data_IF_625127987848
#
_entry.id   IF_625127987848
#
_cell.length_a   1.000
_cell.length_b   1.000
_cell.length_c   1.000
_cell.angle_alpha   90.00
_cell.angle_beta   90.00
_cell.angle_gamma   90.00
#
_symmetry.space_group_name_H-M   'P 1'
#
loop_
_entity.id
_entity.type
_entity.pdbx_description
1 polymer ?
#
# COMPACT_ATOMS: atom_id res chain seq x y z
N UNK A 1 9.04 -5.71 13.44
CA UNK A 1 8.44 -6.02 12.28
C UNK A 1 9.53 -6.07 11.49
N UNK A 2 10.11 -7.73 10.55
CA UNK A 2 10.97 -7.36 9.65
C UNK A 2 10.43 -7.23 8.04
N UNK A 3 11.05 -6.46 7.13
CA UNK A 3 10.57 -6.24 5.97
C UNK A 3 11.70 -6.77 5.25
N UNK A 4 11.20 -7.80 3.73
CA UNK A 4 11.91 -8.41 3.02
C UNK A 4 11.86 -7.84 1.56
N UNK A 5 13.01 -7.63 0.92
CA UNK A 5 12.39 -7.01 -0.85
C UNK A 5 12.93 -8.35 -1.91
N UNK A 6 13.71 -9.13 -1.37
CA UNK A 6 13.58 -10.18 -2.21
C UNK A 6 13.15 -11.72 -1.32
N UNK A 7 12.75 -12.96 -2.28
CA UNK A 7 12.27 -13.72 -1.95
C UNK A 7 13.12 -14.75 -1.95
N UNK A 8 14.28 -14.65 -2.16
CA UNK A 8 15.92 -15.61 -1.41
C UNK A 8 15.74 -15.68 -0.40
N UNK A 9 15.38 -14.56 0.33
CA UNK A 9 15.55 -14.10 1.85
C UNK A 9 14.91 -14.25 2.84
N UNK A 10 14.18 -14.63 2.10
CA UNK A 10 12.53 -15.28 3.34
C UNK A 10 13.13 -16.42 4.32
N UNK A 11 13.12 -16.60 5.39
CA UNK A 11 13.08 -17.18 6.26
C UNK A 11 11.97 -18.78 6.11
N UNK A 12 12.49 -20.24 5.99
CA UNK A 12 11.92 -21.25 5.90
C UNK A 12 10.67 -21.47 7.06
N UNK A 13 9.36 -21.00 6.33
CA UNK A 13 8.23 -20.69 7.33
C UNK A 13 7.54 -22.21 7.02
N UNK A 14 7.53 -22.46 8.16
CA UNK A 14 6.36 -23.56 8.39
C UNK A 14 4.85 -23.35 8.10
N UNK A 15 4.36 -22.67 8.97
CA UNK A 15 2.96 -22.23 8.63
C UNK A 15 3.00 -21.04 8.93
N UNK A 16 2.40 -20.00 8.54
CA UNK A 16 1.93 -18.48 8.48
C UNK A 16 0.33 -18.02 8.46
N UNK A 17 -0.20 -17.09 8.67
CA UNK A 17 -0.79 -15.97 8.29
C UNK A 17 -0.86 -15.04 7.05
N UNK A 18 -1.05 -15.55 6.33
CA UNK A 18 -1.12 -14.65 5.00
C UNK A 18 -2.08 -13.40 4.79
N UNK A 19 -1.33 -12.35 4.34
CA UNK A 19 -2.61 -11.52 3.57
C UNK A 19 -2.05 -11.22 2.12
N UNK A 20 -2.27 -10.72 1.26
CA UNK A 20 -1.85 -10.29 -0.50
C UNK A 20 -2.62 -9.03 -0.97
N UNK A 21 -1.62 -8.23 -1.58
CA UNK A 21 -2.31 -7.10 -1.72
C UNK A 21 -1.42 -5.52 -2.32
N UNK A 22 -2.41 -4.51 -3.22
CA UNK A 22 -1.01 -3.98 -3.49
C UNK A 22 -0.89 -2.61 -2.35
N UNK A 23 -1.80 -3.08 -0.88
CA UNK A 23 -1.92 -1.64 0.12
C UNK A 23 -1.78 -0.61 0.00
N UNK A 24 -2.20 -0.06 -1.65
CA UNK A 24 -1.51 1.71 -1.66
C UNK A 24 -2.59 2.57 -1.30
N UNK A 25 -2.10 3.08 -0.19
CA UNK A 25 -2.44 4.30 0.56
C UNK A 25 -2.38 3.81 1.82
N UNK A 26 -2.63 2.27 1.95
CA UNK A 26 -3.06 1.22 3.65
C UNK A 26 -4.33 2.18 3.99
N UNK A 27 -5.65 1.81 3.62
CA UNK A 27 -6.56 2.82 4.09
C UNK A 27 -7.29 1.76 5.18
N UNK A 28 -8.45 2.58 5.70
CA UNK A 28 -9.29 1.49 6.69
C UNK A 28 -9.41 0.29 6.76
N UNK A 29 -10.21 0.40 4.84
CA UNK A 29 -10.44 -1.53 4.74
C UNK A 29 -9.26 -2.02 4.78
N UNK A 30 -7.75 -1.76 3.96
CA UNK A 30 -6.89 -2.40 4.57
C UNK A 30 -6.30 -2.50 6.05
N UNK A 31 -6.40 -1.75 6.39
CA UNK A 31 -6.43 -1.94 8.14
C UNK A 31 -7.30 -2.98 8.78
N UNK A 32 -8.41 -3.19 8.57
CA UNK A 32 -9.27 -3.94 8.81
C UNK A 32 -8.49 -5.22 8.10
N UNK A 33 -8.41 -5.52 7.70
CA UNK A 33 -7.82 -7.31 6.89
C UNK A 33 -6.56 -6.96 8.02
N UNK A 34 -5.92 -6.20 8.39
CA UNK A 34 -4.65 -6.03 8.81
C UNK A 34 -4.71 -6.51 10.23
N UNK A 35 -6.05 -5.60 10.69
CA UNK A 35 -6.03 -5.68 12.34
C UNK A 35 -6.66 -7.89 12.40
N UNK A 36 -7.45 -8.11 11.07
CA UNK A 36 -7.86 -9.49 11.36
C UNK A 36 -6.88 -10.52 11.12
N UNK A 37 -5.39 -10.21 9.66
CA UNK A 37 -4.72 -10.78 10.19
C UNK A 37 -3.65 -11.28 11.20
N UNK A 38 -3.34 -10.31 12.18
CA UNK A 38 -2.97 -10.09 13.34
C UNK A 38 -3.65 -10.90 14.59
N UNK A 39 -4.52 -10.53 14.31
CA UNK A 39 -5.29 -11.07 15.54
C UNK A 39 -5.37 -12.36 15.47
N UNK A 40 -5.93 -13.29 14.10
CA UNK A 40 -5.58 -14.57 13.73
C UNK A 40 -4.42 -15.16 14.25
N UNK A 41 -3.16 -14.69 13.74
CA UNK A 41 -1.70 -15.03 14.00
C UNK A 41 -1.46 -15.02 14.94
N UNK A 42 -1.93 -14.19 16.07
CA UNK A 42 -1.72 -14.79 17.54
C UNK A 42 -2.62 -15.03 17.89
N UNK A 43 -3.88 -15.46 18.09
CA UNK A 43 -4.66 -16.64 18.23
C UNK A 43 -3.79 -17.95 17.87
N UNK A 44 -3.73 -18.63 16.88
CA UNK A 44 -2.87 -19.29 16.11
C UNK A 44 -1.38 -19.78 16.81
N UNK A 45 -1.07 -18.74 17.00
CA UNK A 45 0.39 -18.51 17.57
C UNK A 45 1.39 -18.84 16.34
N UNK A 46 0.61 -18.17 15.02
CA UNK A 46 2.00 -18.30 13.63
C UNK A 46 2.42 -17.08 13.12
N UNK A 47 3.53 -16.80 12.34
CA UNK A 47 3.60 -15.45 12.13
C UNK A 47 2.85 -14.89 10.99
N UNK A 48 2.23 -13.38 11.13
CA UNK A 48 1.64 -12.81 10.21
C UNK A 48 2.67 -12.21 9.09
N UNK A 49 2.20 -12.17 7.83
CA UNK A 49 3.10 -12.01 6.85
C UNK A 49 1.97 -11.13 5.95
N UNK A 50 2.23 -9.49 5.72
CA UNK A 50 1.90 -8.96 4.77
C UNK A 50 2.86 -9.36 3.02
N UNK A 51 1.67 -9.45 2.44
CA UNK A 51 2.70 -9.45 0.81
C UNK A 51 2.53 -8.43 -0.11
N UNK A 52 3.18 -7.33 -0.34
CA UNK A 52 2.26 -6.64 -1.31
C UNK A 52 3.54 -6.11 -2.79
N UNK A 53 3.58 -6.25 -3.28
CA UNK A 53 4.38 -5.97 -4.48
C UNK A 53 4.93 -4.51 -5.04
N UNK A 54 6.23 -4.59 -6.01
CA UNK A 54 6.74 -3.24 -6.51
C UNK A 54 7.85 -3.95 -7.55
N UNK A 55 7.60 -3.13 -8.71
CA UNK A 55 6.75 -1.94 -8.92
C UNK A 55 4.96 -2.46 -8.80
N UNK A 56 4.08 -0.92 -8.55
CA UNK A 56 3.37 -1.19 -8.27
C UNK A 56 2.37 -2.17 -9.46
N UNK A 57 1.22 -3.29 -9.17
CA UNK A 57 0.94 -3.90 -10.43
C UNK A 57 -0.02 -3.41 -11.68
N UNK A 58 -0.27 -2.01 -11.59
CA UNK A 58 -0.67 -1.07 -12.71
C UNK A 58 0.18 -0.75 -13.05
N UNK A 59 1.37 -0.12 -12.52
CA UNK A 59 2.26 0.39 -13.40
C UNK A 59 2.63 -0.72 -14.66
N UNK A 60 3.11 -2.02 -13.96
CA UNK A 60 3.24 -3.26 -15.15
C UNK A 60 2.34 -3.35 -16.15
N UNK A 61 1.05 -3.54 -15.59
CA UNK A 61 -0.31 -3.58 -16.36
C UNK A 61 -0.92 -2.71 -17.21
N UNK A 62 -1.01 -1.73 -17.36
CA UNK A 62 -1.44 -0.26 -18.11
C UNK A 62 0.17 -0.15 -18.68
N UNK A 63 1.37 -0.19 -18.44
CA UNK A 63 2.33 0.50 -19.29
C UNK A 63 2.37 1.65 -18.49
N UNK A 64 3.15 2.43 -19.86
CA UNK A 64 3.45 3.81 -20.10
C UNK A 64 2.42 4.52 -20.22
N UNK A 65 1.52 4.36 -20.86
CA UNK A 65 0.49 4.80 -21.13
C UNK A 65 -1.00 5.23 -20.25
N UNK A 66 -1.04 5.24 -18.93
CA UNK A 66 -1.59 5.52 -18.00
C UNK A 66 -0.96 5.86 -17.13
N UNK A 67 -1.82 7.27 -16.94
CA UNK A 67 -1.18 8.72 -15.36
C UNK A 67 -2.02 7.61 -14.25
N UNK A 68 -0.78 6.40 -14.00
CA UNK A 68 -1.00 5.74 -12.73
C UNK A 68 -0.69 6.53 -11.29
N UNK A 69 -1.50 7.59 -10.76
CA UNK A 69 -1.53 8.25 -9.68
C UNK A 69 -1.18 7.67 -8.17
N UNK A 70 0.10 7.17 -7.22
CA UNK A 70 0.09 6.37 -6.57
C UNK A 70 -0.08 6.85 -5.18
N UNK A 71 -0.95 6.58 -3.83
CA UNK A 71 -1.50 7.03 -2.97
C UNK A 71 -0.02 6.41 -1.80
N UNK A 72 1.13 5.79 -2.10
CA UNK A 72 2.03 5.50 -1.55
C UNK A 72 3.34 4.96 -2.51
N UNK A 73 4.32 5.60 -2.25
CA UNK A 73 5.48 4.97 -2.49
C UNK A 73 6.00 3.60 -1.79
N UNK A 74 6.80 2.81 -2.27
CA UNK A 74 7.21 1.74 -1.38
C UNK A 74 7.56 1.73 -0.42
N UNK A 75 8.61 2.74 0.23
CA UNK A 75 8.54 3.49 1.89
C UNK A 75 7.79 3.74 2.62
N UNK A 76 6.96 4.68 1.99
CA UNK A 76 5.86 5.19 2.72
C UNK A 76 4.62 3.98 3.01
N UNK A 77 4.50 2.90 2.00
CA UNK A 77 3.80 1.87 2.11
C UNK A 77 4.09 0.98 3.41
N UNK A 78 5.49 0.18 3.23
CA UNK A 78 6.01 -0.32 4.57
C UNK A 78 6.31 0.72 5.99
N UNK A 79 6.67 1.69 5.79
CA UNK A 79 6.24 2.59 7.08
C UNK A 79 4.81 2.60 7.46
N UNK A 80 3.53 2.77 6.97
CA UNK A 80 2.34 2.45 7.35
C UNK A 80 2.12 1.02 7.79
N UNK A 81 2.46 0.08 6.84
CA UNK A 81 2.27 -1.35 7.11
C UNK A 81 3.12 -1.56 8.54
N UNK A 82 4.29 -1.01 8.79
CA UNK A 82 4.87 -1.38 10.34
C UNK A 82 4.02 -0.79 11.35
N UNK A 83 3.54 0.33 11.37
CA UNK A 83 2.45 0.60 12.50
C UNK A 83 1.14 -0.10 12.85
N UNK A 84 1.04 -1.56 11.62
CA UNK A 84 0.00 -2.11 11.91
C UNK A 84 0.44 -3.16 12.26
N UNK A 85 1.58 -3.75 13.37
CA UNK A 85 2.00 -4.72 13.97
C UNK A 85 2.06 -5.91 13.48
N UNK A 86 2.24 -5.78 12.30
CA UNK A 86 2.69 -7.23 11.57
C UNK A 86 4.00 -7.87 11.68
N UNK A 87 4.22 -9.09 11.69
CA UNK A 87 5.64 -9.65 12.05
C UNK A 87 6.63 -9.62 10.95
N UNK A 88 5.92 -9.83 9.79
CA UNK A 88 7.20 -9.82 8.88
C UNK A 88 5.99 -8.80 7.02
N UNK A 89 6.67 -8.07 6.12
CA UNK A 89 6.45 -6.88 5.46
C UNK A 89 7.12 -8.17 4.18
N UNK A 90 6.64 -8.46 2.90
CA UNK A 90 7.53 -8.74 1.74
C UNK A 90 6.73 -8.17 0.94
N UNK A 91 7.74 -7.44 -0.29
CA UNK A 91 8.04 -6.19 -0.67
C UNK A 91 8.34 -7.26 -2.69
N UNK A 92 7.02 -8.46 -3.06
CA UNK A 92 8.06 -8.97 -4.00
C UNK A 92 7.83 -8.39 -5.28
N UNK A 93 8.60 -8.86 -5.76
CA UNK A 93 8.84 -8.26 -7.52
C UNK A 93 7.25 -8.59 -8.53
N UNK A 94 6.97 -7.59 -8.84
CA UNK A 94 5.88 -7.86 -9.96
C UNK A 94 6.26 -7.38 -11.28
N UNK A 95 6.27 -8.16 -12.43
CA UNK A 95 6.67 -8.49 -13.56
C UNK A 95 5.73 -9.09 -14.44
N UNK A 96 5.87 -8.80 -15.57
CA UNK A 96 4.82 -9.37 -16.74
C UNK A 96 4.67 -10.28 -16.66
N UNK A 97 5.53 -11.42 -16.43
CA UNK A 97 5.91 -13.15 -16.33
C UNK A 97 4.89 -13.16 -15.10
N UNK A 98 5.37 -12.77 -13.95
CA UNK A 98 4.49 -12.94 -12.73
C UNK A 98 3.18 -12.59 -13.31
N UNK A 99 2.46 -11.84 -13.62
CA UNK A 99 1.14 -11.43 -13.67
C UNK A 99 0.71 -12.32 -14.71
N UNK A 100 0.97 -13.24 -15.57
CA UNK A 100 0.64 -14.05 -17.01
C UNK A 100 0.81 -15.58 -16.23
N UNK A 101 1.01 -15.55 -14.63
CA UNK A 101 1.20 -17.52 -14.20
C UNK A 101 -0.51 -17.40 -14.20
N UNK A 102 -0.79 -18.91 -14.69
CA UNK A 102 -2.40 -19.66 -14.13
C UNK A 102 -2.45 -18.90 -12.81
N UNK A 103 -3.32 -19.50 -12.22
CA UNK A 103 -4.15 -19.34 -11.02
C UNK A 103 -3.51 -20.68 -9.74
N UNK A 104 -3.24 -21.35 -10.58
CA UNK A 104 -2.76 -22.79 -10.13
C UNK A 104 -0.93 -22.40 -9.89
N UNK A 105 -0.27 -22.19 -10.62
CA UNK A 105 1.25 -21.31 -10.57
C UNK A 105 1.09 -20.89 -9.80
N UNK A 106 0.14 -19.64 -9.66
CA UNK A 106 0.46 -18.56 -8.80
C UNK A 106 0.20 -18.85 -7.45
N UNK A 107 -0.66 -19.93 -7.17
CA UNK A 107 -0.78 -20.37 -5.36
C UNK A 107 0.46 -21.16 -5.18
N UNK A 108 0.34 -22.35 -5.67
CA UNK A 108 1.69 -23.44 -5.59
C UNK A 108 2.93 -22.95 -5.67
N UNK A 109 3.54 -22.32 -6.94
CA UNK A 109 5.27 -21.53 -6.84
C UNK A 109 5.43 -20.59 -6.30
N UNK A 110 4.19 -19.37 -5.77
CA UNK A 110 4.53 -18.56 -5.34
C UNK A 110 3.75 -18.25 -3.41
N UNK A 111 2.64 -18.76 -3.78
CA UNK A 111 2.17 -18.49 -1.88
C UNK A 111 2.51 -19.78 -1.19
N UNK A 112 2.01 -21.09 -1.61
CA UNK A 112 2.54 -22.51 -0.91
C UNK A 112 4.45 -22.19 -0.68
N UNK A 113 5.49 -22.79 -2.10
CA UNK A 113 6.52 -22.72 -2.11
C UNK A 113 7.00 -21.75 -1.01
N UNK A 114 6.90 -20.17 -0.66
CA UNK A 114 7.51 -18.98 -0.26
C UNK A 114 6.88 -18.72 1.07
N UNK A 115 5.90 -19.10 1.37
CA UNK A 115 5.32 -18.73 2.56
C UNK A 115 4.07 -19.66 3.35
N UNK A 116 3.90 -20.80 3.03
CA UNK A 116 3.62 -21.84 3.18
C UNK A 116 1.87 -21.66 4.35
N UNK A 117 1.14 -20.71 3.82
CA UNK A 117 0.10 -20.53 4.16
C UNK A 117 -0.83 -21.65 5.34
N UNK A 118 -0.98 -21.19 6.38
CA UNK A 118 -2.18 -22.05 7.15
C UNK A 118 -3.44 -21.04 6.92
N UNK A 119 -3.24 -19.91 6.73
CA UNK A 119 -4.41 -19.42 6.80
C UNK A 119 -4.37 -18.30 5.77
N UNK A 120 -5.34 -17.36 4.53
CA UNK A 120 -5.06 -16.39 3.74
C UNK A 120 -6.30 -15.62 3.99
N UNK A 121 -5.97 -14.48 4.60
CA UNK A 121 -6.86 -13.20 4.97
C UNK A 121 -6.72 -12.38 3.48
N UNK A 122 -8.06 -12.36 3.33
CA UNK A 122 -8.15 -10.98 2.22
C UNK A 122 -9.57 -10.66 1.95
N UNK A 123 -9.48 -9.38 1.05
CA UNK A 123 -10.77 -8.72 1.09
C UNK A 123 -11.41 -8.85 -0.36
N UNK A 124 -13.29 -8.70 -0.18
CA UNK A 124 -13.65 -9.19 -1.32
C UNK A 124 -13.52 -9.30 -2.50
N UNK A 125 -12.49 -8.53 -3.21
CA UNK A 125 -11.91 -8.04 -4.54
C UNK A 125 -10.95 -8.39 -4.91
N UNK A 126 -10.26 -9.28 -4.14
CA UNK A 126 -9.18 -9.62 -4.44
C UNK A 126 -9.25 -10.38 -5.45
N UNK A 127 -8.29 -10.66 -6.70
CA UNK A 127 -7.77 -10.67 -8.05
C UNK A 127 -6.34 -11.47 -8.03
N UNK A 128 -6.37 -12.62 -9.09
CA UNK A 128 -4.67 -12.97 -9.12
C UNK A 128 -4.75 -13.74 -10.16
N UNK A 129 -3.22 -14.11 -10.90
CA UNK A 129 -3.41 -14.77 -12.00
C UNK A 129 -3.53 -14.15 -13.19
N UNK A 130 -2.80 -14.81 -14.25
CA UNK A 130 -3.35 -14.22 -15.78
C UNK A 130 -5.10 -13.48 -15.81
N UNK A 131 -5.40 -12.58 -16.67
CA UNK A 131 -6.89 -12.18 -17.07
C UNK A 131 -7.46 -11.89 -15.71
N UNK A 132 -6.51 -12.23 -14.44
CA UNK A 132 -7.44 -11.77 -13.17
C UNK A 132 -7.94 -12.78 -12.71
N UNK A 133 -8.04 -14.63 -13.15
CA UNK A 133 -8.92 -15.39 -13.42
C UNK A 133 -9.37 -15.96 -12.64
N UNK A 134 -7.61 -15.96 -11.14
CA UNK A 134 -7.55 -16.25 -9.50
C UNK A 134 -8.73 -15.23 -8.87
N UNK A 135 -9.47 -15.53 -8.09
CA UNK A 135 -10.63 -14.54 -7.03
C UNK A 135 -10.35 -15.47 -5.76
N UNK A 136 -11.70 -14.68 -4.94
CA UNK A 136 -11.48 -15.77 -3.74
C UNK A 136 -12.18 -16.96 -3.68
N UNK A 137 -13.33 -16.73 -4.61
CA UNK A 137 -13.57 -18.28 -4.79
C UNK A 137 -13.32 -19.28 -5.35
N UNK A 138 -11.50 -19.35 -6.42
CA UNK A 138 -11.20 -19.71 -6.64
C UNK A 138 -10.41 -20.34 -5.62
N UNK A 139 -9.97 -19.56 -4.72
CA UNK A 139 -9.21 -20.16 -3.50
C UNK A 139 -9.62 -20.72 -2.60
N UNK A 140 -11.38 -20.31 -2.40
CA UNK A 140 -11.51 -21.40 -1.77
C UNK A 140 -12.29 -22.67 -1.92
N UNK A 141 -12.40 -22.66 -3.18
CA UNK A 141 -12.53 -24.23 -3.94
C UNK A 141 -11.11 -24.95 -3.80
N UNK A 142 -10.24 -24.53 -3.63
CA UNK A 142 -8.95 -25.27 -3.81
C UNK A 142 -7.96 -25.07 -2.94
N UNK A 143 -8.70 -24.86 -1.73
CA UNK A 143 -8.00 -24.17 -0.23
C UNK A 143 -7.75 -26.07 0.18
N UNK A 144 -8.39 -26.84 -0.01
CA UNK A 144 -8.15 -28.18 0.20
C UNK A 144 -7.29 -28.92 0.02
N UNK A 145 -6.74 -28.43 -1.47
CA UNK A 145 -6.15 -28.94 -2.40
C UNK A 145 -4.55 -28.39 -2.07
N UNK A 146 -4.29 -27.34 -1.90
CA UNK A 146 -3.41 -26.50 -0.83
C UNK A 146 -2.82 -26.46 0.07
N UNK A 147 -3.88 -26.79 1.05
CA UNK A 147 -3.34 -27.21 2.44
C UNK A 147 -3.82 -25.86 3.16
N UNK A 148 -4.71 -24.80 2.63
CA UNK A 148 -4.74 -23.16 3.33
C UNK A 148 -5.99 -23.22 3.75
N UNK A 149 -6.41 -22.21 4.64
CA UNK A 149 -8.41 -22.29 5.06
C UNK A 149 -8.25 -20.43 4.37
N UNK A 150 -9.28 -19.74 3.74
CA UNK A 150 -9.34 -18.65 3.01
C UNK A 150 -10.41 -18.00 4.02
N UNK A 151 -10.00 -16.59 4.68
CA UNK A 151 -10.74 -15.83 5.11
C UNK A 151 -10.95 -14.62 4.45
N UNK A 152 -12.22 -14.37 4.22
CA UNK A 152 -12.65 -13.30 3.62
C UNK A 152 -13.23 -12.42 4.17
N UNK A 153 -12.54 -10.89 4.13
CA UNK A 153 -12.92 -9.56 4.68
C UNK A 153 -14.22 -9.10 4.06
N UNK A 154 -15.50 -8.33 4.68
CA UNK A 154 -16.15 -7.96 3.62
C UNK A 154 -15.81 -6.67 3.40
N UNK A 155 -16.60 -5.74 2.48
CA UNK A 155 -16.16 -4.18 2.11
C UNK A 155 -16.54 -3.51 3.42
N UNK A 156 -15.66 -2.36 3.56
CA UNK A 156 -15.68 -1.38 4.69
C UNK A 156 -16.55 0.11 3.92
N UNK A 157 -16.88 0.35 5.07
CA UNK A 157 -17.92 1.87 4.71
C UNK A 157 -17.68 3.18 5.72
N UNK A 158 -17.14 3.99 5.30
CA UNK A 158 -17.18 5.24 6.13
C UNK A 158 -18.34 6.51 5.52
N UNK A 159 -18.85 6.99 6.42
CA UNK A 159 -20.04 7.92 5.91
C UNK A 159 -20.77 7.73 4.88
N UNK A 160 -20.75 6.61 4.92
CA UNK A 160 -21.53 5.45 3.21
C UNK A 160 -20.83 5.31 2.17
N UNK A 161 -19.55 5.69 2.10
CA UNK A 161 -18.49 5.40 0.91
C UNK A 161 -17.67 4.31 1.16
N UNK A 162 -17.64 3.93 0.40
CA UNK A 162 -17.37 2.45 -0.02
C UNK A 162 -15.88 2.74 0.34
N UNK A 163 -15.02 2.65 1.24
CA UNK A 163 -13.43 2.77 1.42
C UNK A 163 -12.86 1.52 0.23
N UNK A 164 -11.83 2.46 -0.58
CA UNK A 164 -10.91 1.88 -1.18
C UNK A 164 -9.92 2.99 -1.78
N UNK A 165 -8.61 2.48 -2.18
CA UNK A 165 -7.84 3.31 -2.77
C UNK A 165 -8.20 4.11 -4.05
N UNK A 166 -9.24 4.41 -4.70
CA UNK A 166 -10.08 4.98 -6.06
C UNK A 166 -10.99 6.18 -5.45
N UNK A 167 -11.48 6.17 -4.64
CA UNK A 167 -11.91 6.89 -3.62
C UNK A 167 -11.42 7.94 -2.46
N UNK A 168 -10.06 7.66 -2.26
CA UNK A 168 -9.31 8.06 -1.18
C UNK A 168 -8.37 8.86 -2.59
N UNK A 169 -7.92 8.60 -3.85
CA UNK A 169 -7.64 9.25 -5.02
C UNK A 169 -8.29 10.40 -5.14
N UNK A 170 -9.80 10.01 -5.74
CA UNK A 170 -10.49 11.12 -5.73
C UNK A 170 -10.63 12.22 -4.96
N UNK A 171 -11.02 11.88 -3.83
CA UNK A 171 -10.95 13.01 -2.70
C UNK A 171 -9.39 14.37 -2.88
N UNK A 172 -8.60 14.06 -2.86
CA UNK A 172 -6.70 13.97 -3.09
C UNK A 172 -7.11 14.84 -4.58
N UNK A 173 -7.58 14.70 -5.02
CA UNK A 173 -7.76 15.29 -6.71
C UNK A 173 -8.05 16.49 -7.02
N UNK A 174 -9.31 16.28 -5.72
CA UNK A 174 -10.05 17.35 -5.88
C UNK A 174 -9.99 18.49 -4.17
N UNK A 175 -8.64 18.05 -3.98
CA UNK A 175 -7.55 18.94 -2.41
C UNK A 175 -8.98 18.45 -1.35
N UNK A 176 -9.61 17.51 -1.77
CA UNK A 176 -10.13 17.21 -0.20
C UNK A 176 -9.69 15.82 0.42
N UNK A 177 -8.32 16.68 1.63
CA UNK A 177 -7.58 16.11 2.27
C UNK A 177 -7.66 15.52 3.54
N UNK A 178 -9.37 16.73 3.82
CA UNK A 178 -9.82 15.62 5.03
C UNK A 178 -10.72 14.77 4.94
N UNK A 179 -11.76 14.48 3.42
CA UNK A 179 -12.25 13.17 3.81
C UNK A 179 -11.33 11.75 3.67
N UNK A 180 -10.53 12.30 2.56
CA UNK A 180 -8.70 11.62 2.02
C UNK A 180 -8.51 10.84 3.14
N UNK A 181 -8.12 11.79 4.70
CA UNK A 181 -7.77 11.54 5.60
C UNK A 181 -8.90 11.16 6.53
N UNK A 182 -10.16 10.64 6.68
CA UNK A 182 -11.25 9.86 7.32
C UNK A 182 -11.01 8.41 6.52
N UNK A 183 -10.92 8.20 5.45
CA UNK A 183 -10.77 6.92 4.70
C UNK A 183 -9.84 6.32 4.71
N UNK A 184 -8.88 7.39 4.90
CA UNK A 184 -7.17 6.67 5.19
C UNK A 184 -7.11 5.89 6.37
N UNK A 185 -7.92 6.69 7.47
CA UNK A 185 -7.34 6.84 8.63
C UNK A 185 -6.08 7.11 9.60
N UNK A 186 -5.89 7.97 8.35
CA UNK A 186 -4.43 8.32 9.17
C UNK A 186 -4.19 10.10 7.68
N UNK A 187 -3.28 11.07 8.29
CA UNK A 187 -3.12 12.35 7.53
C UNK A 187 -2.85 11.66 6.39
N UNK A 188 -2.99 12.14 4.85
CA UNK A 188 -2.06 11.75 3.35
C UNK A 188 -0.85 12.53 3.86
N UNK A 189 0.01 11.31 3.40
CA UNK A 189 1.89 12.10 3.35
C UNK A 189 2.90 11.55 1.96
N UNK A 190 3.59 12.63 1.82
CA UNK A 190 4.27 12.59 0.85
C UNK A 190 5.67 12.75 1.26
N UNK A 191 6.79 12.10 0.53
CA UNK A 191 8.65 12.37 0.77
C UNK A 191 8.75 13.22 -0.55
N UNK A 192 10.20 13.42 -0.24
CA UNK A 192 10.55 14.49 -1.06
C UNK A 192 12.02 15.03 -0.76
N UNK A 193 12.85 15.73 -1.26
CA UNK A 193 14.07 16.29 -1.48
C UNK A 193 13.92 17.95 -1.00
N UNK A 194 14.74 18.47 -0.29
CA UNK A 194 14.80 19.84 -0.08
C UNK A 194 15.51 20.22 -1.55
N UNK A 195 15.29 21.26 -2.10
CA UNK A 195 15.90 21.91 -3.52
C UNK A 195 16.02 23.72 -2.82
N UNK A 196 16.98 23.52 -4.21
CA UNK A 196 17.37 25.35 -4.01
C UNK A 196 16.28 25.90 -4.96
N UNK A 197 15.47 26.74 -4.57
CA UNK A 197 14.69 27.51 -5.20
C UNK A 197 15.17 29.22 -5.71
N UNK A 198 14.14 30.06 -5.84
CA UNK A 198 14.15 31.65 -6.40
C UNK A 198 15.00 32.04 -4.63
N UNK A 199 14.87 31.87 -3.75
CA UNK A 199 15.06 32.19 -2.53
C UNK A 199 14.26 33.61 -1.89
N UNK A 200 13.26 34.34 -2.76
CA UNK A 200 12.49 35.22 -2.33
C UNK A 200 11.84 35.23 -1.22
N UNK A 201 11.15 34.72 -0.25
CA UNK A 201 11.13 34.22 0.45
C UNK A 201 12.11 34.87 2.32
N UNK A 202 13.87 34.41 1.49
CA UNK A 202 14.61 34.76 2.62
C UNK A 202 14.84 36.11 2.33
N UNK A 203 14.55 37.19 1.29
CA UNK A 203 14.91 38.28 1.25
C UNK A 203 14.16 39.01 1.78
N UNK A 204 12.69 38.85 2.09
CA UNK A 204 11.50 39.51 2.89
C UNK A 204 11.64 38.99 4.23
N UNK A 205 12.65 38.12 4.80
CA UNK A 205 12.67 37.82 6.06
C UNK A 205 11.60 36.37 6.78
N UNK A 206 11.38 35.51 5.06
CA UNK A 206 10.41 34.12 5.36
C UNK A 206 11.58 32.86 4.78
N UNK A 207 12.11 32.80 4.83
CA UNK A 207 12.86 31.60 4.58
C UNK A 207 11.76 30.08 4.03
N UNK A 208 11.87 29.79 2.77
CA UNK A 208 11.04 28.85 2.56
C UNK A 208 11.86 27.50 1.96
N UNK A 209 11.74 26.39 2.51
CA UNK A 209 11.86 25.05 1.49
C UNK A 209 11.39 24.53 0.47
N UNK A 210 11.73 24.69 -0.55
CA UNK A 210 11.17 23.93 -1.66
C UNK A 210 11.34 22.13 -1.81
N UNK A 211 10.36 21.28 -2.00
CA UNK A 211 10.47 20.01 -2.10
C UNK A 211 10.06 19.63 -3.32
N UNK A 212 11.05 19.25 -4.13
CA UNK A 212 10.78 18.44 -5.31
C UNK A 212 10.42 16.60 -4.76
N UNK A 213 9.18 16.07 -5.27
CA UNK A 213 9.14 15.17 -4.84
C UNK A 213 9.26 14.27 -6.43
N UNK A 214 9.61 13.31 -6.69
CA UNK A 214 10.90 13.22 -7.92
C UNK A 214 9.99 11.59 -8.02
N UNK A 215 9.45 10.96 -7.58
CA UNK A 215 8.45 10.01 -8.41
C UNK A 215 7.79 10.47 -9.09
N UNK A 216 7.47 10.44 -10.66
CA UNK A 216 6.18 10.79 -11.37
C UNK A 216 4.78 10.45 -10.92
N UNK A 217 4.39 9.02 -10.51
CA UNK A 217 3.95 8.40 -9.46
C UNK A 217 3.46 8.68 -8.24
N UNK A 218 4.10 9.50 -7.67
CA UNK A 218 3.59 9.74 -6.55
C UNK A 218 2.55 10.92 -6.77
N UNK A 219 0.87 10.47 -6.50
CA UNK A 219 -0.01 11.73 -5.81
C UNK A 219 0.63 12.79 -5.27
N UNK A 220 0.47 13.66 -5.80
CA UNK A 220 0.08 15.22 -4.98
C UNK A 220 -0.87 15.68 -4.97
N UNK A 221 -1.38 16.48 -3.93
CA UNK A 221 -3.01 17.23 -4.05
C UNK A 221 -2.64 18.13 -4.85
N UNK A 222 -3.38 19.04 -5.49
CA UNK A 222 -3.54 20.01 -6.41
C UNK A 222 -3.08 20.68 -5.89
N UNK A 223 -3.17 22.22 -6.55
CA UNK A 223 -2.50 23.10 -6.38
C UNK A 223 -3.67 24.03 -5.64
N UNK A 224 -3.08 24.96 -4.40
CA UNK A 224 -3.68 25.05 -3.01
C UNK A 224 -2.47 25.75 -1.90
N UNK A 225 -3.58 25.68 -1.12
CA UNK A 225 -2.24 25.85 0.60
C UNK A 225 -2.98 25.07 1.55
N UNK A 226 -2.11 24.58 2.47
CA UNK A 226 -2.46 23.07 3.21
C UNK A 226 -1.74 23.09 4.52
N UNK A 227 -2.58 23.46 5.52
CA UNK A 227 -2.07 23.06 6.86
C UNK A 227 -1.25 21.72 6.94
N UNK A 228 0.18 21.48 7.07
CA UNK A 228 1.20 20.24 7.17
C UNK A 228 1.73 20.48 8.36
N UNK A 229 2.07 19.01 8.82
CA UNK A 229 3.31 18.44 9.75
C UNK A 229 4.18 18.45 8.80
N UNK A 230 5.57 18.73 9.02
CA UNK A 230 6.95 17.94 8.27
C UNK A 230 7.29 17.26 9.46
N UNK A 231 8.22 16.24 8.83
CA UNK A 231 8.84 15.10 9.97
C UNK A 231 10.92 15.87 8.89
N UNK A 232 11.18 16.36 10.12
CA UNK A 232 12.77 16.61 9.56
C UNK A 232 13.70 15.88 10.19
N UNK A 233 14.77 15.06 10.21
CA UNK A 233 15.68 14.90 10.81
C UNK A 233 15.03 14.47 11.94
N UNK A 234 14.03 13.45 12.00
CA UNK A 234 13.34 12.71 13.41
C UNK A 234 12.41 13.69 13.76
N UNK A 235 12.32 14.94 13.50
CA UNK A 235 11.88 16.02 14.49
C UNK A 235 10.10 16.41 13.44
N UNK A 236 8.93 16.87 14.23
CA UNK A 236 7.79 17.04 14.09
C UNK A 236 7.71 18.34 13.69
N UNK A 237 7.53 19.39 12.70
CA UNK A 237 7.24 20.64 12.42
C UNK A 237 5.99 20.89 12.21
N UNK A 238 5.11 21.60 12.40
CA UNK A 238 3.71 22.49 11.91
C UNK A 238 4.65 23.50 10.99
N UNK A 239 3.98 23.43 9.83
CA UNK A 239 3.87 24.12 8.70
C UNK A 239 2.94 24.49 7.49
N UNK A 240 3.15 25.04 6.85
CA UNK A 240 2.16 25.71 6.32
C UNK A 240 2.67 25.36 4.63
N UNK A 241 2.21 24.25 3.49
CA UNK A 241 2.63 23.81 2.07
C UNK A 241 1.87 25.32 1.19
N UNK A 242 2.12 25.55 0.27
CA UNK A 242 1.77 26.27 -1.04
C UNK A 242 2.21 25.07 -2.32
N UNK A 243 1.13 24.64 -3.15
CA UNK A 243 1.80 24.10 -4.30
C UNK A 243 0.96 25.05 -5.32
N UNK A 244 1.50 25.45 -5.88
CA UNK A 244 1.30 26.31 -7.41
C UNK A 244 2.12 26.87 -8.07
N UNK A 245 1.73 26.77 -9.51
CA UNK A 245 2.68 27.49 -10.76
C UNK A 245 2.65 28.89 -10.03
N UNK A 246 4.67 29.18 -9.91
CA UNK A 246 4.48 30.81 -9.55
C UNK A 246 4.12 31.88 -10.79
N UNK A 247 3.59 33.01 -10.73
CA UNK A 247 4.14 33.83 -12.00
C UNK A 247 5.11 34.40 -12.34
#
# INVERSE_FOLDING_TARGET
MKIFHNLSELPDFKNTVITIGSFDGVHTGHQSILKRVKALAEAVKLPSVVITFHPHPRLVLEGNNAPVQLLTLTDEKTYLLEKQGMDYVVVAPFTKAFSEQSPDDYIEQFLVKYFKPKYIVIGYDHHFGAKRVGNIDYLKNNQTKFGFEVIEIEKQFIDDIAVSSTQVRKALEKGDVATAAKLSGHYYSFSGTVVKGQQIGRGIGFPTANIAVTDPHKLVPPHGIYAVFVWHKGTRHKGMMYRGDRP
#
